data_IF_573389784657
#
_entry.id   IF_573389784657
#
_cell.length_a   1.000
_cell.length_b   1.000
_cell.length_c   1.000
_cell.angle_alpha   90.00
_cell.angle_beta   90.00
_cell.angle_gamma   90.00
#
_symmetry.space_group_name_H-M   'P 1'
#
loop_
_entity.id
_entity.type
_entity.pdbx_description
1 polymer ?
#
# COMPACT_ATOMS: atom_id res chain seq x y z
N UNK A 1 -34.38 -13.67 32.33
CA UNK A 1 -33.91 -14.55 30.91
C UNK A 1 -34.31 -14.42 29.93
N UNK A 2 -33.62 -13.83 28.47
CA UNK A 2 -32.29 -13.80 28.32
C UNK A 2 -32.62 -12.54 27.48
N UNK A 3 -31.56 -11.83 27.78
CA UNK A 3 -30.90 -10.88 26.99
C UNK A 3 -30.04 -10.89 25.57
N UNK A 4 -30.45 -10.70 24.30
CA UNK A 4 -29.92 -11.35 23.12
C UNK A 4 -28.81 -10.62 22.94
N UNK A 5 -27.44 -10.93 23.22
CA UNK A 5 -26.35 -10.47 23.04
C UNK A 5 -26.09 -10.38 21.32
N UNK A 6 -25.93 -9.30 20.38
CA UNK A 6 -25.68 -9.31 19.28
C UNK A 6 -24.20 -9.64 18.74
N UNK A 7 -23.89 -10.66 18.76
CA UNK A 7 -22.25 -11.09 18.51
C UNK A 7 -22.04 -10.18 17.41
N UNK A 8 -21.22 -9.44 17.59
CA UNK A 8 -20.57 -8.58 16.25
C UNK A 8 -19.19 -9.64 15.99
N UNK A 9 -19.37 -10.03 15.07
CA UNK A 9 -18.53 -11.12 14.11
C UNK A 9 -17.18 -10.27 13.25
N UNK A 10 -15.98 -10.17 13.71
CA UNK A 10 -15.23 -9.92 13.38
C UNK A 10 -14.96 -10.18 12.21
N UNK A 11 -15.45 -10.13 10.54
CA UNK A 11 -15.09 -9.49 9.54
C UNK A 11 -13.70 -9.17 9.31
N UNK A 12 -12.84 -10.13 8.50
CA UNK A 12 -11.95 -9.81 8.21
C UNK A 12 -11.71 -8.60 6.91
N UNK A 13 -11.09 -7.55 7.20
CA UNK A 13 -11.73 -6.48 6.20
C UNK A 13 -11.01 -6.75 4.98
N UNK A 14 -11.75 -7.10 4.37
CA UNK A 14 -11.33 -7.68 3.12
C UNK A 14 -11.25 -6.36 1.78
N UNK A 15 -11.39 -5.34 2.66
CA UNK A 15 -12.10 -4.30 1.90
C UNK A 15 -10.21 -3.13 1.77
N UNK A 16 -9.62 -3.14 1.75
CA UNK A 16 -8.48 -1.97 2.13
C UNK A 16 -7.61 -2.44 0.58
N UNK A 17 -7.07 -0.39 0.30
CA UNK A 17 -6.08 -0.40 -0.55
C UNK A 17 -4.62 -0.40 0.42
N UNK A 18 -3.31 -0.78 0.41
CA UNK A 18 -2.21 -0.57 1.08
C UNK A 18 -1.27 0.04 0.38
N UNK A 19 -0.77 1.02 1.36
CA UNK A 19 0.28 2.11 1.00
C UNK A 19 1.16 1.23 0.06
N UNK A 20 1.91 1.74 -0.98
CA UNK A 20 2.73 1.04 -2.02
C UNK A 20 2.39 -0.14 -2.58
N UNK A 21 1.11 -0.53 -2.70
CA UNK A 21 0.45 -1.68 -3.65
C UNK A 21 0.33 -1.33 -5.12
N UNK A 22 1.15 -2.41 -5.82
CA UNK A 22 1.37 -1.85 -7.37
C UNK A 22 0.01 -2.94 -8.13
N UNK A 23 -0.31 -1.86 -9.25
CA UNK A 23 -1.21 -3.13 -10.20
C UNK A 23 -0.72 -2.54 -11.71
N UNK A 24 -0.72 -3.75 -12.57
CA UNK A 24 -0.08 -3.95 -13.52
C UNK A 24 -1.35 -4.51 -14.95
N UNK A 25 -0.83 -3.33 -16.03
CA UNK A 25 -2.34 -3.96 -16.93
C UNK A 25 -1.15 -4.73 -17.65
N UNK A 26 -2.03 -6.35 -18.21
CA UNK A 26 -1.86 -7.29 -18.69
C UNK A 26 -1.49 -7.07 -20.49
N UNK A 27 -1.83 -5.70 -20.92
CA UNK A 27 -1.87 -5.33 -21.98
C UNK A 27 -0.58 -4.71 -22.79
N UNK A 28 -0.56 -3.48 -21.89
CA UNK A 28 0.36 -2.52 -22.30
C UNK A 28 1.25 -2.53 -21.68
N UNK A 29 1.23 -2.82 -20.07
CA UNK A 29 2.10 -3.20 -19.09
C UNK A 29 2.36 -2.01 -17.91
N UNK A 30 1.51 -0.72 -18.12
CA UNK A 30 1.65 0.33 -17.68
C UNK A 30 1.39 -0.14 -15.82
N UNK A 31 2.19 0.67 -15.38
CA UNK A 31 2.18 0.01 -13.50
C UNK A 31 1.40 1.37 -12.76
N UNK A 32 0.32 0.88 -11.69
CA UNK A 32 0.08 1.77 -11.30
C UNK A 32 0.76 1.70 -9.05
N UNK A 33 1.02 2.83 -9.07
CA UNK A 33 0.70 2.74 -7.47
C UNK A 33 0.11 3.68 -6.10
N UNK A 34 -0.27 2.71 -5.14
CA UNK A 34 -1.46 3.46 -4.17
C UNK A 34 -0.06 4.14 -2.90
N UNK A 35 -0.06 5.31 -3.68
CA UNK A 35 0.85 6.80 -2.74
C UNK A 35 0.24 6.64 -1.28
N UNK A 36 -1.27 6.47 -0.96
CA UNK A 36 -1.66 6.55 -0.30
C UNK A 36 -3.30 5.67 0.10
N UNK A 37 -2.94 4.50 1.37
CA UNK A 37 -4.14 3.60 1.32
C UNK A 37 -5.20 4.04 1.74
N UNK A 38 -6.35 3.54 1.81
CA UNK A 38 -7.87 3.69 2.24
C UNK A 38 -8.68 2.60 1.84
N UNK A 39 -9.68 3.14 2.34
CA UNK A 39 -11.24 2.07 2.52
C UNK A 39 -11.53 1.58 1.21
N UNK A 40 -11.89 0.19 0.48
CA UNK A 40 -12.55 -0.45 -0.44
C UNK A 40 -11.26 -0.89 -1.31
N UNK A 41 -11.55 -1.42 -2.34
CA UNK A 41 -10.69 -2.18 -3.13
C UNK A 41 -10.87 -0.95 -4.76
N UNK A 42 -9.54 -1.27 -4.94
CA UNK A 42 -9.17 -0.31 -6.29
C UNK A 42 -9.14 -1.20 -7.41
N UNK A 43 -10.31 -1.14 -8.42
CA UNK A 43 -9.99 -1.78 -9.61
C UNK A 43 -9.49 -0.81 -10.67
N UNK A 44 -8.43 -0.29 -10.90
CA UNK A 44 -8.26 0.54 -11.27
C UNK A 44 -7.87 -0.45 -13.56
N UNK A 45 -8.87 0.47 -14.16
CA UNK A 45 -9.05 -0.06 -15.49
C UNK A 45 -7.66 0.83 -16.83
N UNK A 46 -6.97 -0.12 -17.17
CA UNK A 46 -6.56 0.37 -18.24
C UNK A 46 -6.51 -0.32 -19.51
N UNK A 47 -6.40 0.39 -20.56
CA UNK A 47 -6.41 -0.78 -21.91
C UNK A 47 -7.93 -1.23 -21.98
N UNK A 48 -8.94 -1.20 -21.16
CA UNK A 48 -10.71 -1.52 -21.33
C UNK A 48 -10.68 -2.33 -20.26
N UNK A 49 -9.60 -3.54 -19.79
CA UNK A 49 -9.24 -4.36 -18.82
C UNK A 49 -8.77 -3.43 -17.25
N UNK A 50 -8.94 -4.37 -16.23
CA UNK A 50 -8.70 -4.34 -14.57
C UNK A 50 -7.46 -4.54 -14.72
N UNK A 51 -6.99 -3.84 -13.98
CA UNK A 51 -5.19 -4.18 -13.48
C UNK A 51 -5.69 -5.45 -12.60
N UNK A 52 -4.30 -6.30 -12.81
CA UNK A 52 -4.13 -7.31 -12.11
C UNK A 52 -3.01 -6.60 -10.92
N UNK A 53 -3.57 -6.84 -9.57
CA UNK A 53 -2.39 -6.19 -8.03
C UNK A 53 -1.63 -7.16 -8.11
N UNK A 54 -0.25 -6.85 -8.04
CA UNK A 54 1.14 -7.03 -7.94
C UNK A 54 1.04 -7.95 -6.05
N UNK A 55 2.22 -8.97 -6.32
CA UNK A 55 2.34 -9.12 -5.16
C UNK A 55 3.79 -7.84 -3.99
N UNK A 56 4.26 -7.46 -5.13
CA UNK A 56 5.22 -6.70 -4.90
C UNK A 56 4.49 -5.55 -4.53
N UNK A 57 5.22 -5.22 -3.32
CA UNK A 57 4.61 -3.41 -2.84
C UNK A 57 5.93 -2.80 -2.97
N UNK A 58 5.88 -1.75 -3.12
CA UNK A 58 6.79 -0.92 -3.35
C UNK A 58 7.23 -0.20 -1.94
N UNK A 59 8.45 0.35 -1.67
CA UNK A 59 9.57 0.40 -0.55
C UNK A 59 9.03 1.43 -0.29
N UNK A 60 8.38 2.08 0.83
CA UNK A 60 8.23 3.73 1.34
C UNK A 60 9.04 3.92 2.63
N UNK A 61 9.40 4.81 2.78
CA UNK A 61 10.58 5.32 3.96
C UNK A 61 10.08 6.89 4.24
N UNK A 62 10.02 7.12 5.72
CA UNK A 62 9.47 8.36 6.29
C UNK A 62 10.69 8.56 7.47
N UNK A 63 10.63 9.84 7.51
CA UNK A 63 11.42 10.66 7.98
C UNK A 63 10.90 10.65 9.29
N UNK A 64 11.68 10.74 10.51
CA UNK A 64 11.78 10.54 11.57
C UNK A 64 11.29 12.08 12.24
N UNK A 65 11.90 12.98 11.30
CA UNK A 65 11.57 14.73 11.85
C UNK A 65 10.53 15.32 11.17
N UNK A 66 10.33 15.39 10.07
CA UNK A 66 9.08 15.94 9.35
C UNK A 66 8.14 15.04 8.60
N UNK A 67 8.06 13.51 9.37
CA UNK A 67 7.22 12.45 8.62
C UNK A 67 6.65 12.48 6.91
N UNK A 68 7.67 13.20 6.30
CA UNK A 68 7.66 13.43 4.67
C UNK A 68 8.07 11.58 4.31
N UNK A 69 7.20 11.18 3.67
CA UNK A 69 7.38 9.97 2.86
C UNK A 69 7.77 10.12 1.19
N UNK A 70 8.63 8.63 1.47
CA UNK A 70 9.41 8.44 -0.08
C UNK A 70 8.99 6.98 -0.18
N UNK A 71 8.93 6.99 -1.63
CA UNK A 71 7.93 5.76 -2.29
C UNK A 71 9.22 5.64 -3.46
N UNK A 72 9.44 3.98 -3.66
CA UNK A 72 10.85 3.57 -4.16
C UNK A 72 9.72 3.19 -5.49
N UNK A 73 9.40 3.80 -6.64
CA UNK A 73 8.90 3.17 -7.83
C UNK A 73 10.24 2.48 -8.82
N UNK A 74 10.08 1.32 -8.59
CA UNK A 74 11.44 0.34 -9.31
C UNK A 74 12.25 0.91 -9.07
N UNK A 75 13.19 -0.28 -8.87
CA UNK A 75 14.81 -0.42 -8.58
C UNK A 75 15.10 -0.18 -7.21
N UNK A 76 16.53 -0.21 -6.50
CA UNK A 76 16.88 0.06 -5.33
C UNK A 76 17.30 -0.98 -4.28
N UNK A 77 17.88 -1.91 -5.16
CA UNK A 77 19.15 -2.85 -3.66
C UNK A 77 19.88 -1.46 -2.98
N UNK A 78 19.92 -1.21 -1.74
CA UNK A 78 20.51 -0.47 -0.57
C UNK A 78 20.31 1.12 -0.40
N UNK A 79 18.87 1.00 -0.90
CA UNK A 79 18.38 2.97 -0.99
C UNK A 79 18.64 3.34 0.39
N UNK A 80 19.34 4.16 0.62
CA UNK A 80 19.31 4.93 1.91
C UNK A 80 18.98 6.57 1.95
N UNK A 81 17.48 6.85 1.46
CA UNK A 81 17.52 8.06 1.35
C UNK A 81 17.11 8.67 3.04
N UNK A 82 17.83 9.81 2.68
CA UNK A 82 17.92 11.07 3.57
C UNK A 82 16.94 12.18 3.81
N UNK A 83 16.31 12.49 4.81
CA UNK A 83 15.39 13.67 4.97
C UNK A 83 15.64 14.31 6.19
N UNK A 84 15.94 15.43 6.38
CA UNK A 84 15.97 16.45 7.61
C UNK A 84 17.55 16.00 7.95
N UNK A 85 18.42 16.03 7.29
CA UNK A 85 19.65 15.12 7.80
C UNK A 85 19.73 14.34 8.53
N UNK A 86 19.17 12.89 8.51
CA UNK A 86 18.80 11.85 9.01
C UNK A 86 18.22 10.81 7.81
N UNK A 87 18.83 10.03 8.27
CA UNK A 87 18.16 8.32 7.49
C UNK A 87 17.11 8.50 7.86
N UNK A 88 16.19 7.78 6.52
CA UNK A 88 14.72 7.79 6.58
C UNK A 88 14.57 6.13 6.73
N UNK A 89 13.69 6.17 7.59
CA UNK A 89 13.04 4.31 8.12
C UNK A 89 12.27 3.68 7.27
N UNK A 90 12.53 2.38 6.74
CA UNK A 90 11.37 2.34 5.51
C UNK A 90 9.48 1.61 6.45
N UNK A 91 8.29 2.09 6.13
CA UNK A 91 7.72 1.52 6.73
C UNK A 91 7.02 0.15 6.45
N UNK A 92 7.56 -0.42 7.55
CA UNK A 92 7.05 -1.87 7.72
C UNK A 92 5.55 -2.07 7.30
N UNK A 93 5.49 -2.21 6.42
CA UNK A 93 4.00 -2.76 6.24
C UNK A 93 2.87 -3.29 7.57
N UNK A 94 1.99 -2.64 7.77
CA UNK A 94 1.17 -2.83 9.51
C UNK A 94 0.56 -4.53 8.93
N UNK A 95 1.72 -5.61 8.90
CA UNK A 95 0.62 -6.30 8.16
C UNK A 95 0.92 -7.63 9.41
N UNK A 96 0.23 -7.25 10.35
CA UNK A 96 0.22 -8.00 11.46
C UNK A 96 -1.46 -8.32 11.48
#
# INVERSE_FOLDING_TARGET
>A
MISGETVAGNMPVKDKNILGQVYRCSICGAELSVIKGGRGQLKPICCNKEMAALETINSVYVCSVCHSEFMVIRGGDNLEPICCNKKMSPVRSLLR
#
